data_IF_236931862453
#
_entry.id   IF_236931862453
#
_cell.length_a   1.000
_cell.length_b   1.000
_cell.length_c   1.000
_cell.angle_alpha   90.00
_cell.angle_beta   90.00
_cell.angle_gamma   90.00
#
_symmetry.space_group_name_H-M   'P 1'
#
loop_
_entity.id
_entity.type
_entity.pdbx_description
1 polymer ?
#
# COMPACT_ATOMS: atom_id res chain seq x y z
N UNK A 1 -18.16 6.85 -17.36
CA UNK A 1 -16.98 7.51 -16.69
C UNK A 1 -15.75 7.25 -17.68
N UNK A 2 -15.15 8.72 -18.08
CA UNK A 2 -14.14 8.43 -18.85
C UNK A 2 -13.35 7.88 -18.11
N UNK A 3 -13.30 7.74 -16.76
CA UNK A 3 -11.86 6.66 -16.41
C UNK A 3 -12.03 5.40 -16.66
N UNK A 4 -13.00 4.93 -16.87
CA UNK A 4 -13.46 3.66 -16.98
C UNK A 4 -12.65 3.60 -18.77
N UNK A 5 -12.77 4.48 -19.70
CA UNK A 5 -12.43 4.72 -21.09
C UNK A 5 -10.82 5.08 -20.98
N UNK A 6 -10.04 5.70 -20.08
CA UNK A 6 -8.91 5.74 -20.20
C UNK A 6 -8.13 5.17 -19.18
N UNK A 7 -7.78 4.05 -19.69
CA UNK A 7 -6.68 3.47 -18.61
C UNK A 7 -5.35 3.91 -18.61
N UNK A 8 -4.71 4.15 -17.59
CA UNK A 8 -3.55 4.71 -17.17
C UNK A 8 -2.61 3.71 -16.56
N UNK A 9 -1.35 3.54 -17.11
CA UNK A 9 -0.55 2.77 -16.14
C UNK A 9 0.25 3.41 -15.45
N UNK A 10 0.35 3.53 -14.41
CA UNK A 10 1.25 4.60 -13.49
C UNK A 10 2.88 3.42 -13.25
N UNK A 11 2.85 2.54 -13.39
CA UNK A 11 3.82 1.59 -13.04
C UNK A 11 3.99 0.05 -13.06
N UNK A 12 5.03 -0.45 -13.86
CA UNK A 12 5.09 -1.62 -14.35
C UNK A 12 6.22 -2.33 -13.57
N UNK A 13 5.82 -3.13 -13.14
CA UNK A 13 7.51 -3.52 -12.52
C UNK A 13 8.01 -5.32 -13.44
N UNK A 14 8.77 -4.93 -13.35
CA UNK A 14 9.16 -6.42 -14.43
C UNK A 14 9.08 -7.49 -13.61
N UNK A 15 9.56 -7.59 -12.27
CA UNK A 15 9.51 -8.75 -11.54
C UNK A 15 8.64 -8.92 -10.96
N UNK A 16 8.45 -8.97 -9.71
CA UNK A 16 7.20 -9.19 -8.25
C UNK A 16 5.87 -8.70 -8.61
N UNK A 17 4.71 -9.69 -8.78
CA UNK A 17 3.29 -8.70 -8.58
C UNK A 17 2.82 -8.01 -7.83
N UNK A 18 1.36 -7.85 -7.58
CA UNK A 18 1.20 -7.05 -6.42
C UNK A 18 0.04 -7.81 -6.06
N UNK A 19 -0.49 -7.38 -4.69
CA UNK A 19 -1.32 -8.37 -4.26
C UNK A 19 -2.59 -7.50 -3.90
N UNK A 20 -2.18 -6.28 -2.96
CA UNK A 20 -2.86 -5.55 -1.99
C UNK A 20 -2.23 -4.24 -2.32
N UNK A 21 -3.40 -2.79 -1.86
CA UNK A 21 -3.12 -1.96 -2.27
C UNK A 21 -3.99 -0.68 -1.61
N UNK A 22 -3.55 0.43 -0.89
CA UNK A 22 -4.67 1.53 -0.29
C UNK A 22 -3.74 2.60 -0.49
N UNK A 23 -4.52 3.55 -0.82
CA UNK A 23 -4.23 4.46 -0.54
C UNK A 23 -4.07 5.94 0.44
N UNK A 24 -3.13 6.52 0.27
CA UNK A 24 -3.38 7.57 1.85
C UNK A 24 -4.16 9.00 1.45
N UNK A 25 -4.05 9.91 2.17
CA UNK A 25 -4.95 10.93 2.00
C UNK A 25 -4.13 12.01 0.90
N UNK A 26 -2.68 12.06 0.16
CA UNK A 26 -2.49 12.59 -0.37
C UNK A 26 -2.73 11.76 -1.72
N UNK A 27 -3.00 10.72 -1.63
CA UNK A 27 -3.62 9.65 -3.09
C UNK A 27 -2.15 9.04 -3.10
N UNK A 28 -1.12 8.68 -2.64
CA UNK A 28 -0.15 7.71 -2.47
C UNK A 28 -0.36 6.63 -2.74
N UNK A 29 0.14 5.78 -3.33
CA UNK A 29 -0.14 4.19 -3.40
C UNK A 29 0.66 3.51 -3.05
N UNK A 30 0.09 2.36 -1.49
CA UNK A 30 1.07 1.58 -0.45
C UNK A 30 0.62 0.38 -1.44
N UNK A 31 1.25 0.14 -2.16
CA UNK A 31 0.91 -1.74 -2.62
C UNK A 31 2.42 -2.92 -2.43
N UNK A 32 1.41 -3.93 -2.12
CA UNK A 32 2.21 -5.21 -1.20
C UNK A 32 2.94 -5.45 -2.85
N UNK A 33 4.22 -6.09 -2.55
CA UNK A 33 4.93 -6.64 -3.49
C UNK A 33 5.34 -8.10 -3.30
N UNK A 34 3.90 -9.22 -3.58
CA UNK A 34 4.03 -10.68 -3.42
C UNK A 34 5.15 -11.37 -3.77
N UNK A 35 6.12 -11.94 -3.16
CA UNK A 35 7.18 -12.41 -3.97
C UNK A 35 8.37 -11.79 -3.50
N UNK A 36 8.46 -10.29 -3.28
CA UNK A 36 9.61 -9.50 -3.36
C UNK A 36 9.91 -9.65 -1.87
N UNK A 37 8.63 -9.48 -0.99
CA UNK A 37 8.49 -9.27 0.11
C UNK A 37 8.34 -7.58 0.95
N UNK A 38 7.99 -6.84 0.21
CA UNK A 38 8.35 -5.17 0.33
C UNK A 38 6.66 -4.72 0.20
N UNK A 39 6.94 -3.50 0.71
CA UNK A 39 5.80 -2.69 0.54
C UNK A 39 6.43 -1.76 -0.96
N UNK A 40 5.78 -1.02 -1.46
CA UNK A 40 6.28 0.25 -2.01
C UNK A 40 5.34 1.43 -2.27
N UNK A 41 5.41 2.49 -2.11
CA UNK A 41 4.72 3.45 -1.94
C UNK A 41 4.95 4.41 -2.73
N UNK A 42 4.07 4.63 -3.88
CA UNK A 42 3.86 5.34 -5.23
C UNK A 42 3.37 7.09 -5.16
N UNK A 43 3.89 7.32 -5.39
CA UNK A 43 2.99 8.91 -5.44
C UNK A 43 1.85 8.95 -6.52
N UNK A 44 1.16 9.96 -6.80
CA UNK A 44 -0.30 9.72 -7.96
C UNK A 44 0.73 9.68 -9.60
N UNK A 45 1.84 10.01 -9.48
CA UNK A 45 2.32 10.06 -10.84
C UNK A 45 2.99 8.84 -11.05
N UNK A 46 3.02 7.75 -10.04
CA UNK A 46 3.93 6.65 -10.28
C UNK A 46 5.07 6.53 -9.99
N UNK A 47 5.64 7.57 -9.20
CA UNK A 47 7.01 7.49 -8.88
C UNK A 47 7.46 7.07 -7.51
N UNK A 48 8.37 6.14 -7.51
CA UNK A 48 8.48 5.56 -6.02
C UNK A 48 9.34 6.31 -4.96
N UNK A 49 8.28 6.28 -3.67
CA UNK A 49 8.16 7.46 -2.78
C UNK A 49 9.44 6.66 -1.71
N UNK A 50 8.63 5.17 -1.57
CA UNK A 50 9.54 4.64 -0.61
C UNK A 50 9.51 3.00 -0.54
N UNK A 51 10.71 1.95 -0.16
CA UNK A 51 10.04 0.46 -0.45
C UNK A 51 10.33 0.21 0.76
N UNK A 52 9.51 -0.32 2.11
CA UNK A 52 9.44 -0.95 2.85
C UNK A 52 9.46 -2.55 2.86
N UNK A 53 10.75 -3.20 3.60
CA UNK A 53 11.09 -4.63 4.09
C UNK A 53 9.68 -4.78 4.73
N UNK A 54 9.06 -5.78 4.47
CA UNK A 54 7.95 -6.71 5.48
C UNK A 54 8.59 -7.64 6.04
N UNK A 55 10.22 -8.04 5.99
CA UNK A 55 10.13 -9.21 6.36
C UNK A 55 9.99 -10.42 6.24
N UNK A 56 9.57 -10.36 5.21
CA UNK A 56 9.23 -12.29 4.59
C UNK A 56 8.58 -11.72 3.16
N UNK A 57 8.73 -12.92 2.58
CA UNK A 57 8.49 -12.59 0.77
C UNK A 57 7.06 -12.95 0.53
N UNK A 58 5.67 -13.01 1.46
CA UNK A 58 4.79 -12.77 0.67
C UNK A 58 3.51 -12.40 1.54
N UNK A 59 4.13 -10.88 0.95
CA UNK A 59 2.94 -9.84 1.84
C UNK A 59 1.85 -10.22 1.03
N UNK A 60 0.48 -10.04 1.16
CA UNK A 60 -0.80 -10.12 0.47
C UNK A 60 -1.24 -8.69 0.51
N UNK A 61 -1.70 -8.44 1.96
CA UNK A 61 -2.66 -7.39 2.24
C UNK A 61 -2.26 -6.43 2.89
N UNK A 62 -2.94 -4.76 2.87
CA UNK A 62 -2.56 -3.99 3.98
C UNK A 62 -3.62 -3.39 4.24
N UNK A 63 -3.46 -2.65 5.42
CA UNK A 63 -4.61 -1.28 5.72
C UNK A 63 -4.04 -0.80 7.06
N UNK A 64 -4.36 0.51 6.73
CA UNK A 64 -4.24 1.64 7.87
C UNK A 64 -4.95 1.56 8.74
N UNK A 65 -4.55 1.57 10.65
CA UNK A 65 -5.50 1.61 11.45
C UNK A 65 -4.28 2.57 12.75
N UNK A 66 -4.84 2.55 13.77
CA UNK A 66 -4.20 3.24 14.88
C UNK A 66 -4.97 4.23 15.30
N UNK A 67 -4.68 4.99 16.50
CA UNK A 67 -5.45 6.39 16.84
C UNK A 67 -5.41 7.31 15.59
N UNK A 68 -3.97 7.31 14.63
CA UNK A 68 -3.81 8.55 13.98
C UNK A 68 -3.90 7.85 12.65
N UNK A 69 -4.20 6.93 12.28
CA UNK A 69 -4.30 6.51 10.98
C UNK A 69 -3.18 5.89 10.33
N UNK A 70 -2.20 6.40 10.72
CA UNK A 70 -0.72 6.09 10.23
C UNK A 70 -0.04 5.00 10.30
N UNK A 71 -0.87 4.07 11.05
CA UNK A 71 -0.15 2.60 11.82
C UNK A 71 -0.50 1.27 9.94
N UNK A 72 0.42 0.91 9.42
CA UNK A 72 -0.10 0.47 8.62
C UNK A 72 -0.36 -1.23 8.69
N UNK A 73 -1.04 -2.60 8.82
CA UNK A 73 -0.94 -3.65 8.99
C UNK A 73 -0.41 -4.63 7.94
N UNK A 74 0.64 -5.14 7.60
CA UNK A 74 0.50 -6.18 6.63
C UNK A 74 0.38 -7.11 6.66
N UNK A 75 -0.23 -8.09 6.21
CA UNK A 75 -0.17 -9.79 6.59
C UNK A 75 0.29 -10.18 5.49
N UNK A 76 1.58 -10.92 6.09
CA UNK A 76 2.74 -11.94 5.44
C UNK A 76 2.49 -12.89 5.95
N UNK A 77 2.00 -13.76 4.47
CA UNK A 77 1.75 -15.40 4.30
C UNK A 77 2.61 -15.93 4.53
N UNK A 78 3.81 -15.94 4.35
CA UNK A 78 4.80 -16.97 4.23
C UNK A 78 5.54 -17.63 5.66
N UNK A 79 5.24 -16.45 6.79
CA UNK A 79 5.12 -16.81 7.93
C UNK A 79 4.25 -16.86 8.74
N UNK A 80 3.09 -16.21 8.51
CA UNK A 80 1.46 -16.43 9.12
C UNK A 80 1.52 -15.29 10.57
N UNK A 81 1.89 -14.49 9.71
CA UNK A 81 2.45 -13.23 10.76
C UNK A 81 1.78 -11.65 10.23
N UNK A 82 1.51 -10.51 11.11
CA UNK A 82 1.36 -9.86 10.83
C UNK A 82 2.45 -8.58 11.05
N UNK A 83 2.35 -7.82 10.03
CA UNK A 83 3.48 -6.69 10.36
C UNK A 83 3.31 -5.20 10.22
N UNK A 84 3.60 -4.45 11.06
CA UNK A 84 3.35 -3.21 11.06
C UNK A 84 4.75 -2.05 10.38
N UNK A 85 4.37 -0.79 9.68
CA UNK A 85 4.92 -0.03 9.84
C UNK A 85 4.47 1.29 10.11
N UNK A 86 4.76 2.50 9.56
CA UNK A 86 4.26 4.09 10.16
C UNK A 86 4.56 4.54 8.88
N UNK A 87 3.09 4.87 8.61
CA UNK A 87 2.78 6.21 7.29
C UNK A 87 3.35 7.34 7.70
N UNK A 88 3.64 8.26 6.77
CA UNK A 88 4.08 9.28 6.98
C UNK A 88 2.18 10.39 7.02
N UNK A 89 1.49 9.28 6.36
CA UNK A 89 0.09 10.17 5.85
C UNK A 89 -1.16 9.11 6.49
N UNK A 90 -1.95 9.41 7.08
CA UNK A 90 -3.10 8.88 7.08
C UNK A 90 -3.75 7.91 5.37
N UNK A 91 -4.32 6.96 6.16
CA UNK A 91 -5.47 6.40 4.65
C UNK A 91 -6.54 6.68 4.56
N UNK A 92 -6.66 7.02 3.23
CA UNK A 92 -7.39 7.88 2.57
C UNK A 92 -9.55 7.42 3.44
N UNK A 93 -9.06 5.84 3.36
CA UNK A 93 -10.27 5.34 3.47
C UNK A 93 -10.47 5.41 5.40
N UNK A 94 -9.32 5.41 5.93
CA UNK A 94 -9.55 5.61 7.46
C UNK A 94 -9.92 7.24 8.05
N UNK A 95 -9.34 7.95 7.07
CA UNK A 95 -9.84 9.54 7.44
C UNK A 95 -11.24 9.66 6.90
N UNK A 96 -11.82 9.16 6.08
CA UNK A 96 -12.84 9.31 5.87
C UNK A 96 -14.12 9.04 7.17
N UNK A 97 -13.76 7.52 7.26
CA UNK A 97 -14.51 7.53 8.40
C UNK A 97 -14.37 8.13 9.78
N UNK A 98 -13.60 8.43 9.91
CA UNK A 98 -13.30 9.11 11.27
C UNK A 98 -13.75 10.71 11.06
N UNK A 99 -13.59 11.44 9.65
CA UNK A 99 -14.18 12.41 9.27
C UNK A 99 -15.22 12.85 9.27
N UNK A 100 -16.20 11.93 9.43
CA UNK A 100 -17.83 12.23 9.87
C UNK A 100 -18.45 12.99 10.60
#
# INVERSE_FOLDING_TARGET
DKSLGEKKLLKQFPDFGFDGMRLDVAGNIHITRHGKGTVVVLDPKGEILKEIDVLGGKPSNLCFGGKDGRTVYVTEVDHTRLVMYRSDLPGLAWARIQGK
#
